data_IF_502442194022
#
_entry.id   IF_502442194022
#
_cell.length_a   1.000
_cell.length_b   1.000
_cell.length_c   1.000
_cell.angle_alpha   90.00
_cell.angle_beta   90.00
_cell.angle_gamma   90.00
#
_symmetry.space_group_name_H-M   'P 1'
#
loop_
_entity.id
_entity.type
_entity.pdbx_description
1 polymer ?
#
# COMPACT_ATOMS: atom_id res chain seq x y z
N UNK A 1 16.58 2.99 -6.94
CA UNK A 1 15.28 3.28 -7.13
C UNK A 1 14.94 4.02 -5.90
N UNK A 2 15.05 4.20 -4.69
CA UNK A 2 14.40 4.71 -3.87
C UNK A 2 14.90 6.01 -4.09
N UNK A 3 16.37 6.33 -4.37
CA UNK A 3 16.93 7.84 -4.57
C UNK A 3 15.87 8.46 -5.72
N UNK A 4 15.96 7.92 -6.98
CA UNK A 4 14.52 8.05 -8.07
C UNK A 4 13.29 8.26 -7.61
N UNK A 5 12.59 7.79 -6.22
CA UNK A 5 11.77 8.50 -5.95
C UNK A 5 11.66 9.02 -4.70
N UNK A 6 13.01 9.85 -4.40
CA UNK A 6 12.96 10.84 -3.33
C UNK A 6 12.69 10.24 -1.99
N UNK A 7 12.71 8.86 -1.58
CA UNK A 7 12.61 7.95 -0.56
C UNK A 7 14.16 8.01 0.81
N UNK A 8 14.04 8.66 1.83
CA UNK A 8 15.04 8.42 2.62
C UNK A 8 15.83 7.56 2.77
N UNK A 9 17.13 6.99 2.36
CA UNK A 9 17.64 5.65 2.64
C UNK A 9 16.97 4.62 3.85
N UNK A 10 17.34 5.04 5.42
CA UNK A 10 17.05 4.50 6.00
C UNK A 10 15.23 4.32 6.12
N UNK A 11 14.51 4.90 5.67
CA UNK A 11 12.87 4.97 5.61
C UNK A 11 12.59 3.62 5.55
N UNK A 12 11.59 3.10 6.18
CA UNK A 12 11.10 1.77 6.03
C UNK A 12 9.57 2.30 5.27
N UNK A 13 9.50 1.54 3.92
CA UNK A 13 8.52 1.97 2.62
C UNK A 13 7.22 1.05 2.60
N UNK A 14 6.14 1.39 2.91
CA UNK A 14 5.02 0.20 2.14
C UNK A 14 4.47 0.84 0.59
N UNK A 15 4.38 -0.41 0.10
CA UNK A 15 3.90 0.06 -1.39
C UNK A 15 2.12 -0.07 -1.57
N UNK A 16 1.56 0.21 -2.29
CA UNK A 16 -0.22 -0.03 -2.44
C UNK A 16 -0.31 -0.07 -3.92
N UNK A 17 -0.73 -0.69 -4.16
CA UNK A 17 -0.70 -1.53 -5.75
C UNK A 17 -2.57 -2.04 -6.15
N UNK A 18 -2.60 -1.03 -7.12
CA UNK A 18 -3.86 -1.45 -7.56
C UNK A 18 -4.68 -0.03 -7.94
N UNK A 19 -5.78 -0.33 -8.76
CA UNK A 19 -7.00 0.79 -9.12
C UNK A 19 -8.66 0.28 -8.40
N UNK A 20 -9.20 1.64 -8.89
CA UNK A 20 -10.45 1.34 -7.56
C UNK A 20 -9.61 1.56 -6.49
N UNK A 21 -9.43 2.74 -5.59
CA UNK A 21 -8.35 3.15 -4.42
C UNK A 21 -10.01 3.07 -3.47
N UNK A 22 -11.07 3.50 -3.42
CA UNK A 22 -11.77 3.22 -2.60
C UNK A 22 -12.51 1.81 -2.33
N UNK A 23 -12.35 1.04 -3.40
CA UNK A 23 -12.52 -0.32 -2.87
C UNK A 23 -11.54 -1.47 -2.17
N UNK A 24 -10.05 -0.66 -2.58
CA UNK A 24 -8.67 -1.06 -1.98
C UNK A 24 -8.42 -0.73 -0.50
N UNK A 25 -8.92 0.29 -0.16
CA UNK A 25 -9.08 0.61 1.19
C UNK A 25 -7.25 1.93 0.83
N UNK A 26 -7.12 2.93 -0.04
CA UNK A 26 -6.03 3.51 0.31
C UNK A 26 -6.40 4.90 0.94
N UNK A 27 -7.70 5.03 1.50
CA UNK A 27 -7.93 6.01 2.61
C UNK A 27 -7.54 5.33 3.80
N UNK A 28 -7.92 4.61 3.96
CA UNK A 28 -7.72 3.68 5.37
C UNK A 28 -5.57 3.27 5.32
N UNK A 29 -5.15 3.08 4.56
CA UNK A 29 -3.73 3.04 4.20
C UNK A 29 -3.19 4.72 4.60
N UNK A 30 -3.53 5.39 4.13
CA UNK A 30 -3.45 6.73 4.18
C UNK A 30 -3.37 6.88 5.57
N UNK A 31 -4.54 6.62 6.47
CA UNK A 31 -4.85 6.82 8.12
C UNK A 31 -3.58 6.30 8.63
N UNK A 32 -3.83 4.83 7.92
CA UNK A 32 -2.55 4.34 8.93
C UNK A 32 -0.94 4.92 8.80
N UNK A 33 -0.96 5.50 7.53
CA UNK A 33 0.33 5.71 7.50
C UNK A 33 0.95 7.23 8.32
N UNK A 34 -0.22 8.05 8.31
CA UNK A 34 -0.18 9.30 8.91
C UNK A 34 0.71 9.72 10.33
N UNK A 35 -0.19 8.83 11.19
CA UNK A 35 0.96 9.03 12.59
C UNK A 35 2.20 8.43 13.07
N UNK A 36 2.91 7.69 11.70
CA UNK A 36 3.93 6.86 11.83
C UNK A 36 4.96 8.08 10.92
N UNK A 37 6.72 7.45 10.59
CA UNK A 37 7.47 8.23 10.16
C UNK A 37 7.86 7.46 8.48
N UNK A 38 6.55 6.65 8.29
CA UNK A 38 6.87 5.75 7.21
C UNK A 38 6.26 5.91 6.07
N UNK A 39 6.78 5.57 4.93
CA UNK A 39 6.39 5.95 3.32
C UNK A 39 5.57 5.13 2.99
N UNK A 40 5.10 5.64 1.82
CA UNK A 40 3.79 5.19 0.62
C UNK A 40 3.46 5.13 -0.46
N UNK A 41 4.35 4.08 -1.05
CA UNK A 41 4.00 4.52 -2.59
C UNK A 41 2.58 3.95 -3.21
N UNK A 42 2.17 4.67 -3.56
CA UNK A 42 0.22 4.14 -4.29
C UNK A 42 1.21 4.13 -6.05
N UNK A 43 0.78 2.87 -6.34
CA UNK A 43 0.80 2.46 -7.57
C UNK A 43 -0.26 2.24 -8.39
N UNK A 44 -0.78 2.61 -9.15
CA UNK A 44 -1.97 2.68 -10.18
C UNK A 44 -2.80 3.95 -10.13
N UNK A 45 -3.86 4.46 -10.63
CA UNK A 45 -4.56 4.97 -10.51
C UNK A 45 -6.23 5.05 -10.52
N UNK A 46 -6.60 6.33 -9.78
CA UNK A 46 -8.10 6.36 -9.69
C UNK A 46 -9.07 7.55 -10.40
N UNK A 47 -10.01 7.98 -10.62
CA UNK A 47 -10.44 8.89 -11.33
C UNK A 47 -10.60 10.25 -9.90
N UNK A 48 -10.36 9.56 -8.52
CA UNK A 48 -10.56 10.58 -7.59
C UNK A 48 -8.96 10.83 -7.01
N UNK A 49 -7.35 10.37 -7.61
CA UNK A 49 -7.07 10.56 -7.12
C UNK A 49 -6.42 11.79 -5.87
N UNK A 50 -7.40 12.77 -6.44
CA UNK A 50 -7.56 14.58 -6.08
C UNK A 50 -8.12 14.19 -4.45
N UNK A 51 -8.66 13.43 -4.01
CA UNK A 51 -9.21 13.50 -2.67
C UNK A 51 -8.16 12.81 -1.57
N UNK A 52 -7.81 12.16 -2.35
CA UNK A 52 -6.39 11.24 -1.15
C UNK A 52 -5.40 11.84 -1.40
N UNK A 53 -4.84 13.03 -2.14
CA UNK A 53 -3.88 13.93 -2.00
C UNK A 53 -4.33 15.36 -0.87
N UNK A 54 -5.58 15.25 -0.76
CA UNK A 54 -6.13 16.15 0.02
C UNK A 54 -6.69 15.39 1.41
N UNK A 55 -6.69 14.29 1.37
CA UNK A 55 -6.63 13.35 2.60
C UNK A 55 -5.41 13.22 3.55
N UNK A 56 -4.21 12.99 2.52
CA UNK A 56 -2.95 13.47 2.71
C UNK A 56 -2.38 13.75 3.32
N UNK A 57 -2.86 15.71 3.02
CA UNK A 57 -2.60 16.69 2.83
C UNK A 57 -2.78 17.46 4.76
N UNK A 58 -4.20 16.60 4.53
CA UNK A 58 -5.12 16.88 5.81
C UNK A 58 -4.68 16.62 7.11
N UNK A 59 -3.93 15.37 7.02
CA UNK A 59 -3.41 14.12 7.84
C UNK A 59 -1.98 14.81 8.07
N UNK A 60 -1.43 15.79 7.33
CA UNK A 60 0.31 15.84 7.32
C UNK A 60 1.34 15.15 6.87
N UNK A 61 0.44 14.10 6.11
CA UNK A 61 1.76 12.97 6.17
C UNK A 61 1.62 13.02 4.28
N UNK A 62 1.43 14.16 3.23
CA UNK A 62 1.81 13.89 2.12
C UNK A 62 3.05 14.03 1.18
N UNK A 63 3.72 14.46 2.61
CA UNK A 63 5.39 14.38 1.78
C UNK A 63 6.10 13.32 2.44
N UNK A 64 5.11 12.19 2.53
CA UNK A 64 5.44 10.50 2.75
C UNK A 64 4.70 10.14 1.82
N UNK A 65 3.78 10.14 1.02
CA UNK A 65 2.76 9.69 0.02
C UNK A 65 3.37 9.87 -1.26
N UNK A 66 4.02 8.89 -2.09
CA UNK A 66 4.22 8.73 -3.51
C UNK A 66 3.21 8.22 -4.31
N UNK A 67 2.61 9.10 -5.00
CA UNK A 67 1.50 8.68 -6.02
C UNK A 67 2.46 8.35 -7.21
N UNK A 68 2.69 7.26 -7.87
CA UNK A 68 3.22 6.85 -8.55
C UNK A 68 2.97 6.94 -10.09
N UNK A 69 1.18 7.20 -9.85
CA UNK A 69 0.66 6.68 -11.30
C UNK A 69 0.30 5.27 -12.01
N UNK A 70 -0.47 5.01 -12.86
CA UNK A 70 -0.02 3.65 -13.60
C UNK A 70 1.41 3.35 -13.66
N UNK A 71 1.91 2.25 -13.98
CA UNK A 71 3.09 2.04 -14.11
C UNK A 71 2.93 0.29 -15.07
N UNK A 72 3.72 0.35 -16.06
CA UNK A 72 3.78 -1.19 -17.20
C UNK A 72 4.49 -1.64 -16.01
N UNK A 73 4.75 -1.65 -15.16
CA UNK A 73 5.80 -3.01 -14.14
C UNK A 73 5.86 -2.63 -12.87
N UNK A 74 5.39 -3.47 -12.35
CA UNK A 74 4.86 -3.16 -10.42
C UNK A 74 6.37 -4.39 -10.34
N UNK A 75 7.34 -5.01 -11.01
CA UNK A 75 8.32 -5.60 -9.66
C UNK A 75 9.37 -4.28 -9.10
N UNK A 76 9.47 -3.00 -9.70
CA UNK A 76 10.72 -2.44 -9.17
C UNK A 76 9.61 -1.82 -8.22
N UNK A 77 8.70 -1.36 -7.97
CA UNK A 77 8.04 -0.56 -6.91
C UNK A 77 7.74 -1.94 -5.52
N UNK A 78 7.41 -3.43 -6.02
CA UNK A 78 7.55 -4.40 -4.69
C UNK A 78 9.08 -4.51 -3.95
N UNK A 79 10.10 -4.35 -5.34
CA UNK A 79 11.47 -4.23 -4.64
C UNK A 79 12.24 -3.52 -4.09
N UNK A 80 11.66 -1.91 -4.25
CA UNK A 80 11.28 -0.86 -3.68
C UNK A 80 11.23 -0.51 -1.98
N UNK A 81 10.11 -1.53 -1.95
CA UNK A 81 9.59 -1.69 -0.80
C UNK A 81 9.84 -2.44 0.44
N UNK A 82 9.25 -2.08 1.94
CA UNK A 82 9.49 -3.29 2.54
C UNK A 82 8.48 -4.07 3.28
N UNK A 83 7.06 -4.02 2.39
CA UNK A 83 6.11 -4.43 2.57
C UNK A 83 4.78 -4.19 2.02
N UNK A 84 3.71 -4.64 1.67
CA UNK A 84 2.58 -4.58 0.84
C UNK A 84 1.33 -4.09 2.06
N UNK A 85 0.78 -2.82 1.95
CA UNK A 85 -0.27 -2.10 2.92
C UNK A 85 -1.18 -2.31 1.65
N UNK A 86 -2.54 -3.20 2.17
CA UNK A 86 -3.41 -3.19 1.17
C UNK A 86 -4.76 -3.64 2.06
N UNK A 87 -5.28 -2.78 2.86
CA UNK A 87 -6.76 -2.81 3.45
C UNK A 87 -7.85 -2.44 2.88
N UNK A 88 -7.78 -3.63 2.34
CA UNK A 88 -8.74 -3.73 0.91
C UNK A 88 -10.38 -3.85 1.65
N UNK A 89 -11.66 -3.40 1.35
CA UNK A 89 -12.98 -3.80 1.59
C UNK A 89 -13.50 -5.02 0.94
N UNK A 90 -13.25 -5.40 -0.02
CA UNK A 90 -13.66 -6.36 -0.91
C UNK A 90 -12.58 -6.72 -1.91
N UNK A 91 -12.09 -7.92 -1.90
CA UNK A 91 -11.38 -8.22 -3.44
C UNK A 91 -11.13 -9.78 -3.24
N UNK A 92 -11.43 -10.40 -3.93
CA UNK A 92 -12.12 -12.08 -3.95
C UNK A 92 -10.79 -12.76 -3.89
N UNK A 93 -9.70 -11.85 -5.12
CA UNK A 93 -8.69 -13.11 -5.44
C UNK A 93 -7.24 -11.25 -6.06
N UNK A 94 -6.63 -10.93 -4.73
CA UNK A 94 -5.96 -9.80 -5.18
C UNK A 94 -4.68 -10.24 -6.17
N UNK A 95 -4.10 -10.98 -7.21
CA UNK A 95 -2.95 -11.08 -7.46
C UNK A 95 -1.67 -10.03 -6.82
N UNK A 96 -2.27 -8.72 -6.09
CA UNK A 96 -0.39 -7.72 -5.93
C UNK A 96 -0.30 -8.34 -4.29
N UNK A 97 -1.13 -9.09 -3.99
CA UNK A 97 -0.92 -10.30 -2.43
C UNK A 97 0.17 -11.01 -3.18
N UNK A 98 -0.23 -11.97 -3.75
CA UNK A 98 0.67 -13.14 -4.64
C UNK A 98 2.09 -12.77 -5.33
N UNK A 99 2.02 -11.25 -6.13
CA UNK A 99 2.99 -10.80 -6.41
C UNK A 99 4.06 -10.02 -5.46
N UNK A 100 3.58 -9.03 -4.00
CA UNK A 100 4.00 -8.88 -3.00
C UNK A 100 5.03 -10.63 -2.48
N UNK A 101 4.39 -11.04 -1.80
CA UNK A 101 4.63 -12.48 -1.52
C UNK A 101 5.46 -13.30 -2.00
N UNK A 102 5.55 -13.36 -3.59
CA UNK A 102 6.77 -13.96 -3.86
C UNK A 102 8.17 -12.84 -4.48
N UNK A 103 8.09 -11.61 -4.22
CA UNK A 103 9.00 -10.61 -3.89
C UNK A 103 9.65 -10.71 -2.60
N UNK A 104 9.07 -11.37 -1.66
CA UNK A 104 9.40 -11.72 -0.15
C UNK A 104 8.81 -10.72 0.43
N UNK A 105 8.13 -9.94 0.39
CA UNK A 105 7.05 -8.63 1.40
C UNK A 105 6.36 -9.06 1.92
N UNK A 106 6.55 -8.93 3.55
CA UNK A 106 4.87 -8.94 4.47
C UNK A 106 3.79 -8.27 3.92
N UNK A 107 2.48 -9.08 4.35
CA UNK A 107 1.72 -8.28 3.66
C UNK A 107 0.65 -7.65 4.91
N UNK A 108 0.27 -6.70 4.54
CA UNK A 108 -0.77 -5.93 5.76
C UNK A 108 -2.03 -6.09 5.30
N UNK A 109 -3.29 -6.65 5.33
CA UNK A 109 -4.35 -6.54 4.86
C UNK A 109 -5.76 -6.86 5.76
N UNK A 110 -7.12 -7.00 5.11
CA UNK A 110 -7.85 -6.97 5.90
C UNK A 110 -8.60 -8.60 5.71
N UNK A 111 -9.48 -9.16 6.80
CA UNK A 111 -9.91 -10.60 6.79
C UNK A 111 -11.27 -10.66 5.49
N UNK A 112 -11.23 -9.61 4.92
CA UNK A 112 -12.12 -9.25 3.88
C UNK A 112 -11.27 -9.57 2.23
N UNK A 113 -10.16 -9.40 2.57
CA UNK A 113 -9.44 -9.58 1.11
C UNK A 113 -9.33 -11.12 1.43
N UNK A 114 -9.03 -11.96 0.14
CA UNK A 114 -9.29 -13.40 -0.24
C UNK A 114 -7.73 -13.59 -0.42
N UNK A 115 -6.76 -13.21 -0.76
CA UNK A 115 -5.27 -13.17 -0.34
C UNK A 115 -4.97 -13.25 0.95
N UNK A 116 -6.15 -12.71 2.20
CA UNK A 116 -5.56 -12.96 3.32
C UNK A 116 -5.21 -14.80 3.84
N UNK A 117 -5.77 -15.36 3.21
CA UNK A 117 -5.63 -16.95 3.70
C UNK A 117 -4.11 -17.46 3.51
N UNK A 118 -3.44 -17.03 2.20
CA UNK A 118 -2.44 -17.06 2.21
C UNK A 118 -1.06 -16.80 3.45
N UNK A 119 -1.66 -15.97 4.44
CA UNK A 119 -0.86 -14.86 5.30
C UNK A 119 -0.63 -15.78 7.16
N UNK A 120 0.08 -15.99 6.74
CA UNK A 120 1.03 -16.20 8.28
C UNK A 120 0.93 -15.39 9.41
N UNK A 121 0.02 -15.07 10.20
CA UNK A 121 -0.09 -13.68 10.96
C UNK A 121 1.52 -14.09 11.94
N UNK A 122 2.35 -12.69 11.70
CA UNK A 122 3.54 -12.59 12.59
C UNK A 122 4.69 -13.22 11.41
N UNK A 123 4.53 -13.95 10.44
CA UNK A 123 5.47 -14.70 9.85
C UNK A 123 5.45 -13.73 8.33
N UNK A 124 4.60 -13.82 7.66
CA UNK A 124 4.39 -13.45 6.08
C UNK A 124 3.57 -12.44 6.19
N UNK A 125 2.71 -11.54 7.44
CA UNK A 125 2.10 -10.38 7.33
C UNK A 125 1.36 -10.07 8.60
N UNK A 126 0.32 -9.65 8.42
CA UNK A 126 -0.56 -9.14 9.52
C UNK A 126 -2.21 -8.95 8.84
N UNK A 127 -3.40 -9.15 9.61
CA UNK A 127 -4.60 -9.65 9.11
C UNK A 127 -5.51 -8.72 10.41
N UNK A 128 -5.78 -7.47 9.80
CA UNK A 128 -6.58 -6.56 10.62
C UNK A 128 -7.73 -5.67 9.70
N UNK A 129 -8.60 -5.68 10.86
CA UNK A 129 -9.68 -4.94 10.56
C UNK A 129 -9.42 -3.28 9.95
N UNK A 130 -9.86 -2.92 8.47
CA UNK A 130 -9.73 -1.68 8.02
C UNK A 130 -10.27 -0.77 9.49
N UNK A 131 -9.77 0.44 9.44
CA UNK A 131 -9.87 1.75 10.41
C UNK A 131 -11.00 2.25 9.64
N UNK A 132 -12.31 2.02 10.25
CA UNK A 132 -13.37 3.08 10.19
C UNK A 132 -13.38 4.28 9.53
#
# INVERSE_FOLDING_TARGET
MRDSLAIPHQAVVLVFVGSGFDRKGLASAIKAIAPTNRYLLVVGQDKNEKQYRELAQSLGCLERIRFMGVQKQTLPFYQAADGLLLPTKYDPFPNVILEAMACGLPVITTPTCGGSEFIVEQESGFICGALD
#
